data_IF_989025878463
#
_entry.id   IF_989025878463
#
_cell.length_a   1.000
_cell.length_b   1.000
_cell.length_c   1.000
_cell.angle_alpha   90.00
_cell.angle_beta   90.00
_cell.angle_gamma   90.00
#
_symmetry.space_group_name_H-M   'P 1'
#
loop_
_entity.id
_entity.type
_entity.pdbx_description
1 polymer ?
#
# COMPACT_ATOMS: atom_id res chain seq x y z
N UNK A 1 -39.53 -35.85 4.97
CA UNK A 1 -40.23 -35.38 4.55
C UNK A 1 -40.13 -33.70 4.93
N UNK A 2 -39.58 -33.29 4.09
CA UNK A 2 -40.11 -32.00 2.80
C UNK A 2 -40.58 -31.29 3.00
N UNK A 3 -40.28 -29.50 3.73
CA UNK A 3 -40.48 -28.45 3.77
C UNK A 3 -39.10 -27.54 3.12
N UNK A 4 -38.81 -27.48 1.75
CA UNK A 4 -39.88 -26.50 1.35
C UNK A 4 -38.84 -25.12 1.74
N UNK A 5 -38.23 -24.72 0.73
CA UNK A 5 -37.61 -23.43 -0.18
C UNK A 5 -37.62 -22.31 0.74
N UNK A 6 -37.28 -21.49 0.86
CA UNK A 6 -37.33 -19.91 1.00
C UNK A 6 -35.99 -19.06 0.90
N UNK A 7 -35.89 -18.97 -0.52
CA UNK A 7 -35.16 -17.96 -1.28
C UNK A 7 -35.49 -16.73 -0.61
N UNK A 8 -35.14 -15.73 -0.48
CA UNK A 8 -35.24 -14.35 -0.56
C UNK A 8 -34.43 -13.27 1.11
N UNK A 9 -33.31 -13.26 1.18
CA UNK A 9 -33.52 -11.86 0.99
C UNK A 9 -32.03 -11.19 0.64
N UNK A 10 -31.63 -10.13 -0.71
CA UNK A 10 -30.58 -9.27 -0.48
C UNK A 10 -30.39 -8.63 0.56
N UNK A 11 -29.72 -9.01 1.24
CA UNK A 11 -29.32 -7.85 2.54
C UNK A 11 -27.75 -7.62 2.42
N UNK A 12 -27.97 -6.24 1.61
CA UNK A 12 -26.97 -4.93 1.91
C UNK A 12 -25.84 -4.98 1.50
N UNK A 13 -25.17 -5.09 0.63
CA UNK A 13 -23.94 -4.63 0.46
C UNK A 13 -23.45 -3.18 0.98
N UNK A 14 -23.00 -2.79 2.45
CA UNK A 14 -22.73 -1.92 3.06
C UNK A 14 -20.90 -1.74 2.82
N UNK A 15 -21.11 -1.56 1.44
CA UNK A 15 -19.64 -0.64 1.11
C UNK A 15 -19.74 0.64 1.43
N UNK A 16 -20.06 1.47 2.38
CA UNK A 16 -19.96 2.41 2.83
C UNK A 16 -18.41 2.47 3.23
N UNK A 17 -17.46 2.06 2.70
CA UNK A 17 -15.73 2.30 3.09
C UNK A 17 -14.93 2.81 1.64
N UNK A 18 -15.60 3.88 0.87
CA UNK A 18 -14.78 4.30 0.32
C UNK A 18 -14.74 5.86 0.11
N UNK A 19 -13.25 6.43 0.91
CA UNK A 19 -12.73 7.16 0.24
C UNK A 19 -12.41 8.39 1.63
N UNK A 20 -12.22 8.15 3.02
CA UNK A 20 -11.31 8.69 3.67
C UNK A 20 -9.75 8.41 3.51
N UNK A 21 -9.18 9.51 2.34
CA UNK A 21 -7.97 9.10 1.61
C UNK A 21 -6.83 8.70 2.70
N UNK A 22 -6.83 7.81 2.43
CA UNK A 22 -5.25 6.83 3.04
C UNK A 22 -4.13 7.05 2.60
N UNK A 23 -4.05 8.44 1.84
CA UNK A 23 -2.68 8.87 1.44
C UNK A 23 -1.98 9.06 2.56
N UNK A 24 -0.38 8.03 2.33
CA UNK A 24 0.72 8.27 3.54
C UNK A 24 1.11 9.93 3.41
N UNK A 25 1.57 10.16 4.67
CA UNK A 25 2.16 11.34 4.98
C UNK A 25 3.64 11.35 4.23
N UNK A 26 4.32 12.77 4.04
CA UNK A 26 5.29 13.14 3.31
C UNK A 26 6.87 12.03 3.76
N UNK A 27 6.60 12.57 5.33
CA UNK A 27 7.86 11.88 6.03
C UNK A 27 7.76 10.41 6.36
N UNK A 28 6.46 9.73 6.63
CA UNK A 28 6.43 8.23 6.33
C UNK A 28 6.68 7.74 4.81
N UNK A 29 6.14 8.13 3.88
CA UNK A 29 7.01 8.04 2.69
C UNK A 29 8.57 7.69 2.43
N UNK A 30 9.08 9.41 3.05
CA UNK A 30 10.60 9.33 2.98
C UNK A 30 10.95 8.19 3.97
N UNK A 31 10.59 8.15 4.96
CA UNK A 31 11.39 6.57 5.57
C UNK A 31 11.32 5.56 4.64
N UNK A 32 9.78 5.09 4.33
CA UNK A 32 9.24 4.22 3.70
C UNK A 32 10.62 3.35 2.26
N UNK A 33 10.88 4.80 1.80
CA UNK A 33 11.94 4.73 0.41
C UNK A 33 13.21 4.84 0.91
N UNK A 34 13.42 5.55 2.05
CA UNK A 34 14.87 5.34 2.58
C UNK A 34 15.02 3.66 3.13
N UNK A 35 14.43 3.16 3.89
CA UNK A 35 14.53 1.95 4.22
C UNK A 35 14.52 1.07 3.26
N UNK A 36 13.48 1.28 1.97
CA UNK A 36 13.71 0.19 0.85
C UNK A 36 15.14 0.16 0.15
N UNK A 37 15.65 1.56 0.38
CA UNK A 37 16.68 1.56 -0.52
C UNK A 37 18.00 0.73 0.62
N UNK A 38 17.90 1.05 1.72
CA UNK A 38 18.85 0.55 2.35
C UNK A 38 18.55 -0.99 2.69
N UNK A 39 17.17 -1.42 2.43
CA UNK A 39 17.37 -3.24 2.53
C UNK A 39 17.63 -3.44 1.12
N UNK A 40 17.57 -2.61 -0.16
CA UNK A 40 18.13 -3.39 -1.47
C UNK A 40 19.28 -3.00 -2.10
N UNK A 41 20.08 -2.14 -0.75
CA UNK A 41 21.74 -1.84 -1.16
C UNK A 41 21.78 -0.98 -1.98
N UNK A 42 20.47 0.23 -1.70
CA UNK A 42 20.91 1.08 -3.46
C UNK A 42 20.96 2.52 -2.25
N UNK A 43 21.51 2.40 -1.12
CA UNK A 43 21.48 3.79 -0.58
C UNK A 43 21.63 5.33 -0.84
N UNK A 44 22.50 5.42 -1.90
CA UNK A 44 22.94 6.30 -2.99
C UNK A 44 22.47 6.53 -3.80
N UNK A 45 21.63 5.46 -4.76
CA UNK A 45 21.13 5.89 -5.65
C UNK A 45 20.05 6.98 -6.29
N UNK A 46 19.66 7.30 -5.51
CA UNK A 46 18.42 8.60 -5.59
C UNK A 46 19.34 10.05 -5.15
N UNK A 47 19.30 11.08 -5.96
CA UNK A 47 19.57 12.62 -5.58
C UNK A 47 18.49 12.92 -4.92
N UNK A 48 18.46 14.03 -4.22
CA UNK A 48 17.40 14.69 -3.65
C UNK A 48 16.50 14.99 -4.31
N UNK A 49 16.72 15.76 -5.31
CA UNK A 49 15.85 15.90 -6.46
C UNK A 49 14.37 14.20 -6.44
N UNK A 50 15.43 13.57 -6.97
CA UNK A 50 14.63 12.09 -7.28
C UNK A 50 13.74 11.58 -6.49
N UNK A 51 14.16 11.96 -5.00
CA UNK A 51 13.82 11.56 -3.33
C UNK A 51 12.39 12.27 -3.62
N UNK A 52 12.53 13.75 -3.85
CA UNK A 52 11.15 14.46 -3.91
C UNK A 52 10.15 13.84 -4.74
N UNK A 53 10.51 13.31 -6.04
CA UNK A 53 9.68 12.62 -6.80
C UNK A 53 9.17 11.47 -6.19
N UNK A 54 9.98 10.36 -5.64
CA UNK A 54 9.60 9.12 -5.16
C UNK A 54 8.73 9.54 -4.41
N UNK A 55 8.45 10.49 -3.41
CA UNK A 55 7.97 10.82 -2.42
C UNK A 55 6.64 11.05 -2.71
N UNK A 56 6.32 11.75 -3.68
CA UNK A 56 5.13 11.94 -4.73
C UNK A 56 4.37 10.60 -5.47
N UNK A 57 5.53 10.31 -5.71
CA UNK A 57 4.79 9.03 -6.21
C UNK A 57 4.23 7.76 -5.25
N UNK A 58 5.06 7.63 -3.81
CA UNK A 58 5.13 6.87 -3.14
C UNK A 58 3.06 7.21 -2.72
N UNK A 59 3.04 8.60 -2.42
CA UNK A 59 1.66 8.95 -2.15
C UNK A 59 0.81 8.82 -2.93
N UNK A 60 0.59 8.88 -4.23
CA UNK A 60 -0.30 8.38 -5.10
C UNK A 60 -0.23 7.03 -5.26
N UNK A 61 0.67 5.92 -5.20
CA UNK A 61 0.71 4.77 -5.66
C UNK A 61 0.41 3.53 -4.25
N UNK A 62 0.89 4.39 -2.79
CA UNK A 62 0.78 3.37 -1.95
C UNK A 62 -0.45 3.68 -0.69
N UNK A 63 -0.88 3.28 0.51
CA UNK A 63 -1.22 3.29 0.88
C UNK A 63 -0.85 3.64 2.64
N UNK A 64 -1.32 3.94 3.67
CA UNK A 64 -0.80 3.76 5.17
C UNK A 64 -0.08 3.02 5.42
N UNK A 65 -0.78 2.09 5.46
CA UNK A 65 -0.72 0.68 5.98
C UNK A 65 0.68 0.06 5.35
N UNK A 66 0.70 -0.11 3.63
CA UNK A 66 1.29 -0.29 2.67
C UNK A 66 2.63 0.41 3.58
N UNK A 67 2.85 1.82 3.73
CA UNK A 67 4.40 2.22 3.52
C UNK A 67 4.65 2.39 5.51
N UNK A 68 3.64 2.10 6.20
CA UNK A 68 4.28 1.73 7.61
C UNK A 68 4.34 0.46 8.14
N UNK A 69 4.18 -0.62 6.82
CA UNK A 69 4.96 -1.58 6.77
C UNK A 69 6.42 -1.64 5.99
N UNK A 70 6.65 -1.41 4.74
CA UNK A 70 7.79 -1.04 4.79
C UNK A 70 8.95 -0.21 5.18
N UNK A 71 8.39 0.71 5.87
CA UNK A 71 9.38 1.84 6.91
C UNK A 71 9.89 0.78 7.79
N UNK A 72 8.96 -0.38 8.16
CA UNK A 72 9.55 -1.05 9.77
C UNK A 72 9.95 -2.29 9.14
N UNK A 73 10.12 -2.69 7.90
CA UNK A 73 10.98 -4.12 7.20
C UNK A 73 11.87 -4.15 7.55
N UNK A 74 12.79 -5.24 8.03
CA UNK A 74 13.90 -5.20 8.12
C UNK A 74 14.75 -5.95 7.44
N UNK A 75 14.37 -6.96 6.23
CA UNK A 75 15.11 -7.69 5.61
C UNK A 75 14.35 -7.15 4.18
N UNK A 76 14.62 -7.62 3.29
CA UNK A 76 14.05 -7.92 1.93
C UNK A 76 13.39 -8.31 1.67
N UNK A 77 12.66 -9.73 2.20
CA UNK A 77 11.65 -10.34 1.69
C UNK A 77 10.25 -9.95 2.75
N UNK A 78 10.90 -9.12 3.88
CA UNK A 78 9.61 -8.55 4.38
C UNK A 78 9.10 -7.90 3.95
N UNK A 79 9.92 -6.10 3.20
CA UNK A 79 9.67 -5.42 2.88
C UNK A 79 8.47 -5.81 1.40
N UNK A 80 9.16 -6.96 0.28
CA UNK A 80 8.44 -7.43 -0.82
C UNK A 80 6.86 -7.80 0.08
N UNK A 81 6.29 -8.20 0.85
CA UNK A 81 5.35 -8.43 1.77
C UNK A 81 4.36 -7.45 1.55
N UNK A 82 5.09 -5.83 2.02
CA UNK A 82 4.59 -4.75 2.54
C UNK A 82 3.54 -3.84 1.30
N UNK A 83 3.19 -4.76 0.18
CA UNK A 83 2.65 -3.97 -1.26
C UNK A 83 3.02 -2.99 -1.54
N UNK A 84 4.31 -2.53 -0.96
CA UNK A 84 4.97 -0.96 -1.08
C UNK A 84 5.12 -0.63 -2.60
N UNK A 85 4.97 0.09 -3.20
CA UNK A 85 4.90 0.90 -4.27
C UNK A 85 4.32 -0.34 -5.29
N UNK A 86 3.88 -0.92 -5.09
CA UNK A 86 3.93 -2.59 -5.83
C UNK A 86 2.45 -1.63 -7.07
N UNK A 87 3.01 -2.32 -8.35
CA UNK A 87 2.14 -1.62 -9.54
C UNK A 87 0.67 -1.81 -9.04
N UNK A 88 -0.02 -1.14 -9.54
CA UNK A 88 -1.82 -1.47 -9.24
C UNK A 88 -1.66 -2.59 -10.11
N UNK A 89 -2.50 -4.30 -9.84
CA UNK A 89 -3.19 -5.04 -10.42
C UNK A 89 -3.86 -4.16 -11.72
N UNK A 90 -3.98 -4.11 -12.23
CA UNK A 90 -4.95 -3.62 -13.53
C UNK A 90 -6.04 -5.05 -13.17
N UNK A 91 -7.28 -4.83 -12.66
CA UNK A 91 -8.27 -5.00 -13.14
C UNK A 91 -8.33 -5.79 -14.54
N UNK A 92 -8.72 -7.46 -14.62
CA UNK A 92 -8.86 -7.23 -16.04
C UNK A 92 -9.90 -7.07 -16.45
#
# INVERSE_FOLDING_TARGET
MKHLLAVVVVSIVSLLGGGACNKPSADDCEKAIRNMQQLLGTGDAISTADLQGEIRRCQGGSNREAVACAAKATNPDELKACAFMAPKKSAP
#
